data_IF_031192116528
#
_entry.id   IF_031192116528
#
_cell.length_a   1.000
_cell.length_b   1.000
_cell.length_c   1.000
_cell.angle_alpha   90.00
_cell.angle_beta   90.00
_cell.angle_gamma   90.00
#
_symmetry.space_group_name_H-M   'P 1'
#
loop_
_entity.id
_entity.type
_entity.pdbx_description
1 polymer ?
#
# COMPACT_ATOMS: atom_id res chain seq x y z
N UNK A 1 21.65 38.29 31.65
CA UNK A 1 20.64 37.74 30.95
C UNK A 1 20.98 36.95 29.72
N UNK A 2 22.05 36.71 29.47
CA UNK A 2 22.73 35.81 28.68
C UNK A 2 23.03 34.71 29.11
N UNK A 3 23.54 34.41 30.35
CA UNK A 3 22.91 33.15 31.09
C UNK A 3 22.31 31.84 30.78
N UNK A 4 21.21 32.84 31.62
CA UNK A 4 19.76 31.94 31.97
C UNK A 4 19.46 32.08 30.17
N UNK A 5 19.16 32.83 29.19
CA UNK A 5 18.51 32.56 28.40
C UNK A 5 19.31 30.69 27.48
N UNK A 6 20.94 31.02 27.38
CA UNK A 6 21.83 29.49 27.45
C UNK A 6 21.74 28.39 28.05
N UNK A 7 21.29 27.98 28.95
CA UNK A 7 20.97 27.21 30.02
C UNK A 7 19.62 26.55 29.11
N UNK A 8 18.95 27.68 29.32
CA UNK A 8 16.87 27.27 28.93
C UNK A 8 17.12 26.83 27.49
N UNK A 9 17.87 26.92 26.92
CA UNK A 9 18.30 26.45 25.39
C UNK A 9 18.90 24.92 25.44
N UNK A 10 20.07 24.77 26.74
CA UNK A 10 20.19 23.76 26.65
C UNK A 10 19.27 23.12 27.39
N UNK A 11 18.44 22.95 28.16
CA UNK A 11 17.26 22.30 29.01
C UNK A 11 16.47 21.89 27.58
N UNK A 12 16.15 23.12 26.89
CA UNK A 12 15.36 22.45 26.02
C UNK A 12 15.47 21.56 24.54
N UNK A 13 16.90 21.78 24.50
CA UNK A 13 17.56 20.87 23.45
C UNK A 13 17.62 19.49 23.95
N UNK A 14 18.11 19.12 25.06
CA UNK A 14 18.00 17.92 25.96
C UNK A 14 17.14 17.34 25.89
N UNK A 15 15.97 17.56 26.36
CA UNK A 15 14.31 17.44 26.43
C UNK A 15 13.94 16.95 25.28
N UNK A 16 13.96 17.50 24.44
CA UNK A 16 13.69 17.15 23.03
C UNK A 16 14.96 15.84 22.34
N UNK A 17 15.98 16.27 22.75
CA UNK A 17 16.92 14.93 22.14
C UNK A 17 16.16 13.58 23.15
N UNK A 18 16.02 13.86 24.38
CA UNK A 18 15.60 12.26 25.32
C UNK A 18 13.86 12.29 24.60
N UNK A 19 13.46 13.63 24.09
CA UNK A 19 11.83 12.31 23.43
C UNK A 19 12.48 11.88 22.64
N UNK A 20 12.72 12.47 21.51
CA UNK A 20 13.33 12.08 19.90
C UNK A 20 14.00 10.30 20.46
N UNK A 21 14.67 10.00 20.90
CA UNK A 21 15.66 8.87 21.53
C UNK A 21 14.50 8.00 22.06
N UNK A 22 14.09 8.20 22.94
CA UNK A 22 12.57 7.81 23.50
C UNK A 22 11.55 7.56 22.49
N UNK A 23 11.21 8.21 21.34
CA UNK A 23 10.54 7.62 20.33
C UNK A 23 10.63 6.77 19.74
N UNK A 24 12.52 6.66 19.12
CA UNK A 24 13.31 5.62 18.37
C UNK A 24 12.90 4.45 19.07
N UNK A 25 13.39 4.33 20.51
CA UNK A 25 13.59 3.18 21.25
C UNK A 25 12.26 2.27 20.45
N UNK A 26 10.96 3.49 21.50
CA UNK A 26 9.93 2.90 21.68
C UNK A 26 9.18 2.45 19.99
N UNK A 27 9.57 3.15 19.31
CA UNK A 27 8.89 2.50 17.85
C UNK A 27 9.64 1.26 16.99
N UNK A 28 10.78 0.99 17.32
CA UNK A 28 11.71 -0.07 17.04
C UNK A 28 11.35 -1.38 18.08
N UNK A 29 11.43 -1.41 19.36
CA UNK A 29 11.32 -2.44 20.04
C UNK A 29 10.46 -2.92 19.87
N UNK A 30 10.52 -4.28 20.07
CA UNK A 30 9.57 -5.58 20.02
C UNK A 30 8.71 -5.73 21.59
N UNK A 31 7.32 -5.32 21.77
CA UNK A 31 7.08 -5.05 23.07
C UNK A 31 6.02 -6.41 23.17
N UNK A 32 5.73 -7.25 21.65
CA UNK A 32 5.04 -8.44 21.48
C UNK A 32 5.90 -9.36 22.12
N UNK A 33 5.39 -10.28 23.38
CA UNK A 33 5.95 -11.50 23.84
C UNK A 33 5.78 -12.82 22.79
N UNK A 34 5.01 -12.46 22.02
CA UNK A 34 4.06 -14.19 21.32
C UNK A 34 4.56 -14.24 20.06
N UNK A 35 5.31 -13.26 19.86
CA UNK A 35 5.85 -13.30 18.20
C UNK A 35 7.38 -12.27 18.21
N UNK A 36 8.25 -12.68 16.99
CA UNK A 36 9.21 -12.81 17.14
C UNK A 36 8.93 -11.98 15.60
N UNK A 37 9.85 -10.81 15.03
CA UNK A 37 10.05 -10.48 13.91
C UNK A 37 10.52 -11.12 12.77
N UNK A 38 9.36 -11.61 11.79
CA UNK A 38 9.38 -12.61 10.69
C UNK A 38 8.55 -13.81 11.06
N UNK A 39 7.42 -14.04 12.19
CA UNK A 39 6.61 -15.00 12.16
C UNK A 39 5.48 -14.60 11.23
N UNK A 40 4.98 -15.40 10.67
CA UNK A 40 4.03 -15.93 9.84
C UNK A 40 2.65 -15.48 10.49
N UNK A 41 2.04 -14.72 10.58
CA UNK A 41 0.67 -14.81 11.70
C UNK A 41 -0.45 -15.13 10.97
N UNK A 42 -0.33 -14.49 9.76
CA UNK A 42 -1.66 -14.74 8.80
C UNK A 42 -1.48 -15.01 7.31
N UNK A 43 -2.14 -15.42 5.91
CA UNK A 43 -2.11 -15.26 5.06
C UNK A 43 -3.29 -14.84 4.47
N UNK A 44 -2.95 -14.23 3.01
CA UNK A 44 -3.88 -13.80 2.25
C UNK A 44 -3.80 -14.14 0.60
N UNK A 45 -5.02 -15.26 0.20
CA UNK A 45 -4.60 -15.99 -1.00
C UNK A 45 -3.08 -16.36 -1.63
N UNK A 46 -2.69 -16.84 -0.27
CA UNK A 46 -1.97 -18.01 -0.25
C UNK A 46 -0.08 -16.92 -0.23
N UNK A 47 -0.58 -15.49 0.10
CA UNK A 47 0.57 -14.74 0.09
C UNK A 47 0.86 -14.14 1.79
N UNK A 48 1.93 -14.51 2.64
CA UNK A 48 2.07 -14.82 3.85
C UNK A 48 2.58 -12.91 4.58
N UNK A 49 1.68 -13.36 5.52
CA UNK A 49 1.71 -12.21 6.15
C UNK A 49 2.63 -12.38 7.60
N UNK A 50 3.88 -11.19 7.37
CA UNK A 50 4.61 -11.38 8.96
C UNK A 50 4.17 -10.48 9.43
N UNK A 51 5.01 -10.78 10.88
CA UNK A 51 5.41 -10.36 12.53
C UNK A 51 6.20 -9.43 11.76
N UNK A 52 6.24 -7.77 12.14
CA UNK A 52 7.44 -6.62 12.13
C UNK A 52 7.60 -6.08 13.03
N UNK A 53 7.36 -6.65 14.34
CA UNK A 53 7.87 -6.10 15.58
C UNK A 53 6.85 -4.82 15.97
N UNK A 54 8.17 -3.38 16.31
CA UNK A 54 8.02 -2.32 16.54
C UNK A 54 7.51 -1.45 15.03
N UNK A 55 7.13 -0.28 14.80
CA UNK A 55 6.51 0.21 13.60
C UNK A 55 7.63 0.63 12.75
N UNK A 56 8.87 0.87 13.27
CA UNK A 56 10.04 1.55 12.67
C UNK A 56 11.23 0.45 12.80
N UNK A 57 10.45 -1.15 12.83
CA UNK A 57 11.30 -2.12 12.18
C UNK A 57 12.05 -1.70 11.24
N UNK A 58 13.45 -3.04 10.32
CA UNK A 58 13.99 -2.72 9.47
C UNK A 58 14.51 -3.54 9.41
N UNK A 59 14.49 -4.62 9.03
CA UNK A 59 15.32 -6.04 8.60
C UNK A 59 15.65 -6.27 6.82
N UNK A 60 15.87 -4.89 6.29
CA UNK A 60 16.42 -4.35 5.31
C UNK A 60 15.54 -4.96 3.58
N UNK A 61 15.81 -4.72 2.97
CA UNK A 61 14.63 -4.93 1.30
C UNK A 61 14.38 -6.40 1.24
N UNK A 62 13.50 -6.46 1.28
CA UNK A 62 13.00 -8.10 0.24
C UNK A 62 13.12 -7.59 -1.03
N UNK A 63 13.62 -8.14 -1.78
CA UNK A 63 13.99 -8.20 -3.42
C UNK A 63 13.15 -9.78 -4.22
N UNK A 64 12.38 -9.42 -4.78
CA UNK A 64 12.17 -11.10 -5.49
C UNK A 64 13.64 -11.04 -6.45
N UNK A 65 13.67 -12.52 -6.94
CA UNK A 65 14.55 -13.68 -7.99
C UNK A 65 14.48 -12.67 -9.17
N UNK A 66 14.23 -11.74 -9.63
CA UNK A 66 14.44 -10.96 -10.71
C UNK A 66 15.20 -9.62 -10.20
N UNK A 67 14.87 -9.21 -9.15
CA UNK A 67 15.73 -7.68 -7.97
C UNK A 67 14.92 -6.66 -8.37
N UNK A 68 13.27 -6.92 -8.26
CA UNK A 68 12.25 -6.11 -7.90
C UNK A 68 12.04 -6.10 -6.28
N UNK A 69 12.07 -4.75 -5.84
CA UNK A 69 12.16 -4.87 -4.81
C UNK A 69 10.80 -4.31 -4.47
N UNK A 70 10.45 -5.37 -3.19
CA UNK A 70 9.12 -5.31 -2.74
C UNK A 70 9.16 -4.31 -1.98
N UNK A 71 9.41 -4.12 -0.87
CA UNK A 71 9.81 -3.37 0.39
C UNK A 71 10.54 -3.42 1.54
N UNK A 72 10.78 -2.70 2.24
CA UNK A 72 11.36 -3.39 4.00
C UNK A 72 10.40 -4.21 4.46
N UNK A 73 11.50 -5.19 4.97
CA UNK A 73 11.00 -6.52 5.61
C UNK A 73 10.85 -5.93 7.43
N UNK A 74 8.91 -5.88 7.51
CA UNK A 74 7.93 -6.24 7.49
C UNK A 74 7.30 -5.66 7.37
N UNK A 75 7.36 -4.31 6.44
CA UNK A 75 6.55 -3.09 6.36
C UNK A 75 5.19 -3.48 5.86
N UNK A 76 4.28 -2.16 5.39
CA UNK A 76 2.46 -2.49 4.81
C UNK A 76 3.13 -2.49 3.43
N UNK A 77 4.23 -1.55 3.08
CA UNK A 77 4.49 -1.81 1.86
C UNK A 77 5.02 -2.54 1.15
N UNK A 78 5.76 -3.49 1.68
CA UNK A 78 6.51 -4.83 1.23
C UNK A 78 5.61 -5.71 1.73
N UNK A 79 4.23 -5.72 2.32
CA UNK A 79 3.08 -6.73 2.05
C UNK A 79 2.10 -6.22 0.54
N UNK A 80 1.95 -4.92 0.77
CA UNK A 80 0.80 -5.02 -0.61
C UNK A 80 2.09 -5.35 -2.00
N UNK A 81 3.14 -4.76 -2.26
CA UNK A 81 3.86 -4.91 -3.09
C UNK A 81 4.19 -6.30 -3.42
N UNK A 82 4.49 -7.22 -2.17
CA UNK A 82 4.42 -8.58 -2.70
C UNK A 82 3.39 -9.40 -2.74
N UNK A 83 2.20 -8.95 -2.34
CA UNK A 83 1.15 -9.53 -2.79
C UNK A 83 0.38 -9.30 -3.95
N UNK A 84 0.76 -7.79 -4.96
CA UNK A 84 0.54 -7.92 -6.22
C UNK A 84 1.50 -8.65 -7.05
N UNK A 85 2.84 -8.76 -6.56
CA UNK A 85 4.02 -9.43 -7.33
C UNK A 85 3.53 -10.79 -7.36
N UNK A 86 2.88 -11.61 -6.26
CA UNK A 86 2.78 -13.29 -6.30
C UNK A 86 1.28 -13.56 -6.52
N UNK A 87 0.68 -12.80 -6.55
CA UNK A 87 -0.65 -12.85 -7.42
C UNK A 87 -1.00 -12.61 -8.69
N UNK A 88 -0.50 -11.43 -8.90
CA UNK A 88 -0.75 -10.93 -10.46
C UNK A 88 0.98 -10.82 -11.21
N UNK A 89 1.81 -11.25 -10.78
CA UNK A 89 3.25 -11.12 -11.58
C UNK A 89 3.02 -9.99 -11.61
N UNK A 90 2.30 -8.63 -11.06
CA UNK A 90 2.44 -7.14 -10.87
C UNK A 90 3.71 -6.68 -10.68
N UNK A 91 4.67 -5.99 -11.02
CA UNK A 91 5.73 -5.07 -10.13
C UNK A 91 5.14 -3.02 -10.63
N UNK A 92 5.07 -2.42 -9.53
CA UNK A 92 4.24 -1.46 -9.61
C UNK A 92 5.57 -0.57 -10.37
N UNK A 93 5.21 -0.09 -11.28
CA UNK A 93 6.72 0.62 -11.97
C UNK A 93 7.65 1.65 -11.16
N UNK A 94 6.73 2.86 -9.96
CA UNK A 94 7.67 3.23 -9.25
C UNK A 94 7.92 2.40 -7.75
N UNK A 95 8.88 1.79 -7.36
CA UNK A 95 9.14 0.49 -6.47
C UNK A 95 9.28 1.24 -5.22
N UNK A 96 9.62 2.93 -5.05
CA UNK A 96 9.89 3.63 -3.73
C UNK A 96 8.47 4.44 -3.47
N UNK A 97 9.17 4.95 -1.62
CA UNK A 97 7.72 5.87 -1.35
C UNK A 97 7.68 5.45 -0.48
N UNK A 98 6.88 6.30 0.62
CA UNK A 98 5.90 5.49 1.86
C UNK A 98 4.50 5.26 1.48
N UNK A 99 3.49 4.77 2.24
CA UNK A 99 1.91 4.20 2.02
C UNK A 99 1.56 5.33 1.67
N UNK A 100 1.39 6.30 1.99
CA UNK A 100 0.85 7.83 1.56
C UNK A 100 1.09 8.24 0.19
N UNK A 101 2.22 7.33 -0.54
CA UNK A 101 2.64 7.63 -1.55
C UNK A 101 2.03 7.21 -2.77
N UNK A 102 1.53 5.86 -2.13
CA UNK A 102 0.57 5.21 -3.48
C UNK A 102 -1.08 5.67 -3.95
N UNK A 103 -1.46 6.76 -3.09
CA UNK A 103 -2.86 8.22 -3.60
C UNK A 103 -1.83 9.02 -3.49
N UNK A 104 -2.44 9.23 -5.34
CA UNK A 104 -2.45 10.47 -5.71
C UNK A 104 -3.33 11.42 -6.12
N UNK A 105 -3.51 12.58 -5.36
CA UNK A 105 -4.20 13.56 -4.80
C UNK A 105 -4.55 13.99 -6.06
N UNK A 106 -4.66 14.25 -7.07
CA UNK A 106 -4.14 15.10 -8.47
C UNK A 106 -4.60 14.47 -9.50
N UNK A 107 -5.30 12.59 -9.37
CA UNK A 107 -6.24 12.09 -10.36
C UNK A 107 -7.76 11.96 -9.73
N UNK A 108 -8.38 12.16 -10.90
CA UNK A 108 -10.07 11.96 -10.91
C UNK A 108 -10.14 10.59 -10.66
N UNK A 109 -11.36 10.60 -9.71
CA UNK A 109 -11.81 9.59 -9.46
C UNK A 109 -11.76 8.45 -10.38
N UNK A 110 -11.53 7.22 -10.87
CA UNK A 110 -11.21 6.28 -11.43
C UNK A 110 -10.48 6.54 -12.62
N UNK A 111 -8.74 7.34 -12.34
CA UNK A 111 -8.00 7.72 -12.91
C UNK A 111 -7.43 6.67 -13.26
N UNK A 112 -6.41 6.32 -14.03
CA UNK A 112 -4.95 5.52 -14.13
C UNK A 112 -4.24 5.90 -13.04
N UNK A 113 -3.32 5.34 -12.13
CA UNK A 113 -2.51 5.76 -11.44
C UNK A 113 -0.76 5.30 -12.24
N UNK A 114 -0.25 5.90 -13.17
CA UNK A 114 1.08 5.56 -13.73
C UNK A 114 1.97 4.79 -12.59
N UNK A 115 2.25 5.39 -11.36
CA UNK A 115 2.95 5.14 -10.80
C UNK A 115 3.00 3.27 -10.21
N UNK A 116 1.70 3.45 -9.83
CA UNK A 116 1.19 1.97 -9.69
C UNK A 116 0.64 0.97 -10.69
N UNK A 117 0.41 1.42 -11.52
CA UNK A 117 -0.07 0.81 -13.14
C UNK A 117 -1.18 -0.04 -12.02
N UNK A 118 -2.20 0.65 -11.83
CA UNK A 118 -3.46 0.31 -11.14
C UNK A 118 -4.88 1.37 -11.01
N UNK A 119 -5.87 1.22 -11.41
CA UNK A 119 -6.80 2.27 -11.35
C UNK A 119 -7.21 2.84 -9.94
N UNK A 120 -6.92 3.91 -9.90
CA UNK A 120 -7.38 4.63 -8.50
C UNK A 120 -8.69 5.19 -8.25
N UNK A 121 -9.37 5.08 -7.23
CA UNK A 121 -10.29 5.44 -6.55
C UNK A 121 -10.56 6.05 -5.53
N UNK A 122 -11.35 7.22 -5.71
CA UNK A 122 -11.42 8.01 -4.43
C UNK A 122 -12.61 7.42 -3.44
N UNK A 123 -12.26 7.43 -2.05
CA UNK A 123 -13.39 7.23 -0.80
C UNK A 123 -14.29 7.99 -0.72
N UNK A 124 -15.53 7.63 -1.11
CA UNK A 124 -16.59 8.38 -1.84
C UNK A 124 -16.46 7.98 -3.50
N UNK A 125 -15.88 7.14 -4.28
CA UNK A 125 -16.40 6.59 -5.33
C UNK A 125 -18.13 6.15 -6.02
N UNK A 126 -18.19 6.05 -6.87
CA UNK A 126 -19.73 5.44 -7.57
C UNK A 126 -19.11 4.08 -7.48
N UNK A 127 -17.98 3.90 -7.95
CA UNK A 127 -17.44 2.42 -7.73
C UNK A 127 -17.24 1.71 -6.38
N UNK A 128 -18.08 0.60 -6.48
CA UNK A 128 -17.92 0.15 -5.26
C UNK A 128 -16.19 -0.87 -4.61
N UNK A 129 -15.39 -0.63 -3.98
CA UNK A 129 -14.05 -1.77 -3.33
C UNK A 129 -14.57 -2.79 -3.67
N UNK A 130 -13.52 -3.72 -3.64
CA UNK A 130 -13.46 -5.49 -4.51
C UNK A 130 -12.55 -5.88 -3.17
N UNK A 131 -12.49 -7.03 -3.37
CA UNK A 131 -11.45 -7.84 -2.80
C UNK A 131 -10.09 -7.50 -3.82
N UNK A 132 -8.78 -7.49 -3.17
CA UNK A 132 -7.67 -7.47 -3.55
C UNK A 132 -7.52 -5.97 -4.40
N UNK A 133 -8.44 -5.05 -3.62
CA UNK A 133 -7.90 -3.87 -3.82
C UNK A 133 -6.76 -3.32 -2.63
N UNK A 134 -5.52 -2.51 -3.33
CA UNK A 134 -4.91 -1.78 -2.51
C UNK A 134 -5.45 -0.61 -1.36
N UNK A 135 -5.75 -0.54 -0.13
CA UNK A 135 -6.38 0.47 0.49
C UNK A 135 -5.16 1.20 1.34
N UNK A 136 -5.60 2.73 0.51
CA UNK A 136 -4.66 3.68 1.24
C UNK A 136 -5.33 4.56 2.34
N UNK A 137 -4.37 4.56 3.43
CA UNK A 137 -4.41 5.73 4.64
C UNK A 137 -3.66 6.79 4.53
N UNK A 138 -4.64 8.41 4.86
CA UNK A 138 -3.49 9.51 4.92
C UNK A 138 -2.51 9.39 6.40
N UNK A 139 -1.55 9.80 5.76
CA UNK A 139 -0.56 9.81 7.19
C UNK A 139 -0.90 11.49 8.40
N UNK A 140 -0.75 11.19 9.53
CA UNK A 140 -0.57 12.16 10.80
C UNK A 140 0.41 12.14 11.45
N UNK A 141 -0.04 12.82 12.45
CA UNK A 141 1.59 13.15 12.93
C UNK A 141 2.19 12.23 13.74
N UNK A 142 1.56 10.88 14.36
CA UNK A 142 2.56 9.76 15.11
C UNK A 142 2.49 8.76 13.53
N UNK A 143 1.70 9.31 12.64
CA UNK A 143 2.33 7.99 11.30
C UNK A 143 2.48 9.18 10.21
N UNK A 144 3.60 9.91 9.72
CA UNK A 144 4.36 10.52 8.80
C UNK A 144 3.90 9.88 7.52
N UNK A 145 4.34 8.48 7.44
CA UNK A 145 4.31 7.88 6.55
C UNK A 145 3.22 7.45 5.50
N UNK A 146 1.63 7.50 6.48
CA UNK A 146 0.26 6.63 5.89
C UNK A 146 0.81 5.21 6.41
N UNK A 147 -0.43 4.70 5.66
CA UNK A 147 -0.47 3.51 6.08
C UNK A 147 -0.75 2.79 4.51
N UNK A 148 -0.75 1.42 4.22
CA UNK A 148 -1.52 0.49 3.58
C UNK A 148 -2.17 -1.31 3.33
N UNK A 149 -2.78 -1.04 3.10
CA UNK A 149 -3.58 -3.23 3.21
C UNK A 149 -4.17 -3.35 2.02
N UNK A 150 -4.43 -4.62 2.24
CA UNK A 150 -5.41 -5.33 1.51
C UNK A 150 -6.52 -5.71 1.48
N UNK A 151 -7.86 -5.15 0.71
CA UNK A 151 -9.00 -5.42 1.13
C UNK A 151 -8.91 -7.21 1.03
N UNK A 152 -9.38 -7.67 1.69
CA UNK A 152 -9.30 -9.05 1.81
C UNK A 152 -11.34 -9.92 1.52
N UNK A 153 -11.69 -9.19 1.72
CA UNK A 153 -13.60 -9.09 1.69
C UNK A 153 -13.71 -7.69 1.58
N UNK A 154 -15.06 -8.14 0.42
CA UNK A 154 -16.36 -7.42 0.87
C UNK A 154 -17.26 -7.84 0.50
N UNK A 155 -18.65 -7.11 1.86
CA UNK A 155 -19.74 -7.67 1.59
C UNK A 155 -20.43 -6.53 1.68
N UNK A 156 -22.04 -6.72 2.06
CA UNK A 156 -22.63 -5.31 1.71
C UNK A 156 -22.53 -4.59 2.74
N UNK A 157 -21.93 -4.65 3.99
CA UNK A 157 -21.97 -3.87 5.10
C UNK A 157 -20.88 -3.31 5.82
N UNK A 158 -19.68 -3.65 5.05
CA UNK A 158 -18.05 -3.65 5.14
C UNK A 158 -17.14 -4.39 4.33
N UNK A 159 -16.07 -3.49 4.79
CA UNK A 159 -14.95 -4.58 4.30
C UNK A 159 -13.83 -5.28 5.69
N UNK A 160 -13.24 -6.67 4.99
CA UNK A 160 -12.08 -6.84 5.51
C UNK A 160 -10.80 -6.06 5.10
N UNK A 161 -9.93 -6.05 5.87
CA UNK A 161 -8.25 -5.98 5.39
C UNK A 161 -7.34 -6.77 5.84
N UNK A 162 -6.78 -7.00 4.98
CA UNK A 162 -5.28 -7.49 5.95
C UNK A 162 -3.89 -6.84 5.48
N UNK A 163 -3.49 -6.93 6.39
CA UNK A 163 -2.29 -5.42 6.66
C UNK A 163 -0.66 -6.37 7.14
N UNK A 164 0.14 -5.98 7.00
CA UNK A 164 1.68 -5.96 7.98
C UNK A 164 1.68 -4.35 8.38
N UNK A 165 2.28 -4.74 9.64
CA UNK A 165 3.13 -3.52 10.33
C UNK A 165 1.85 -2.48 10.74
N UNK A 166 0.23 -3.18 11.55
CA UNK A 166 -0.62 -2.23 12.19
C UNK A 166 -0.12 -1.57 12.92
N UNK A 167 0.88 -2.05 13.85
CA UNK A 167 1.27 -2.05 15.21
C UNK A 167 1.80 -3.44 16.57
N UNK A 168 1.91 -3.27 17.00
CA UNK A 168 3.09 -4.51 17.22
C UNK A 168 2.20 -5.62 18.48
N UNK A 169 1.04 -4.92 18.07
CA UNK A 169 -0.63 -5.37 18.60
C UNK A 169 -1.43 -5.27 17.83
N UNK A 170 -1.78 -4.83 17.12
CA UNK A 170 -2.46 -5.20 16.36
C UNK A 170 -2.88 -6.28 15.26
N UNK A 171 -4.20 -6.44 14.67
CA UNK A 171 -4.28 -7.69 14.70
C UNK A 171 -4.00 -7.52 12.57
N UNK A 172 -3.70 -8.68 12.16
CA UNK A 172 -3.47 -8.90 10.58
C UNK A 172 -4.60 -8.49 9.96
N UNK A 173 -5.92 -8.48 10.48
CA UNK A 173 -6.92 -8.37 10.15
C UNK A 173 -8.09 -7.34 10.50
N UNK A 174 -8.73 -6.63 10.07
CA UNK A 174 -9.48 -5.44 10.63
C UNK A 174 -10.44 -5.30 9.99
N UNK A 175 -11.86 -5.22 10.14
CA UNK A 175 -12.90 -5.23 9.85
C UNK A 175 -13.37 -3.30 9.79
N UNK A 176 -14.17 -2.80 8.86
CA UNK A 176 -14.29 -1.48 8.83
C UNK A 176 -15.81 -1.09 7.60
N UNK A 177 -16.55 -0.76 8.22
CA UNK A 177 -17.77 -0.41 7.44
C UNK A 177 -17.89 -0.11 6.21
N UNK A 178 -18.85 -0.30 5.61
CA UNK A 178 -18.83 -0.18 4.36
C UNK A 178 -20.50 0.74 4.04
N UNK A 179 -20.65 1.99 3.79
CA UNK A 179 -21.80 2.96 3.67
C UNK A 179 -21.71 3.26 2.54
N UNK A 180 -22.79 3.23 1.96
CA UNK A 180 -23.57 3.45 0.25
C UNK A 180 -24.06 5.10 1.13
N UNK A 181 -24.11 6.50 0.28
CA UNK A 181 -24.60 7.41 0.35
C UNK A 181 -25.05 8.05 -0.99
N UNK A 182 -25.88 8.46 -1.33
CA UNK A 182 -26.35 9.06 -2.95
C UNK A 182 -25.22 8.64 -4.02
N UNK A 183 -25.07 7.40 -3.64
CA UNK A 183 -25.09 6.49 -5.13
C UNK A 183 -22.75 6.38 -4.62
N UNK A 184 -22.49 6.58 -4.03
CA UNK A 184 -21.12 6.93 -3.48
C UNK A 184 -20.86 5.60 -2.40
N UNK A 185 -19.59 5.09 -2.78
CA UNK A 185 -19.47 4.34 -1.67
C UNK A 185 -18.01 4.90 -0.65
N UNK A 186 -18.66 4.59 0.53
CA UNK A 186 -17.69 4.89 1.59
C UNK A 186 -16.66 3.92 2.43
N UNK A 187 -15.49 3.75 3.07
CA UNK A 187 -15.13 3.25 3.90
C UNK A 187 -14.99 4.07 4.98
N UNK A 188 -15.53 3.34 5.89
CA UNK A 188 -16.10 4.04 6.91
C UNK A 188 -14.74 3.99 8.64
N UNK A 189 -13.03 3.92 7.33
CA UNK A 189 -12.14 4.03 8.12
C UNK A 189 -11.50 5.53 8.78
N UNK A 190 -10.46 5.50 10.00
CA UNK A 190 -9.57 6.52 10.00
C UNK A 190 -9.22 7.03 8.49
N UNK A 191 -9.05 8.20 7.98
CA UNK A 191 -8.14 8.35 7.07
C UNK A 191 -8.07 7.55 6.10
N UNK A 192 -8.94 6.79 5.84
CA UNK A 192 -9.39 6.29 4.57
C UNK A 192 -9.30 7.15 3.56
N UNK A 193 -7.92 7.29 2.48
CA UNK A 193 -8.20 7.90 1.12
C UNK A 193 -8.68 7.28 -0.14
N UNK A 194 -8.67 6.30 -0.03
CA UNK A 194 -9.54 5.43 -1.46
C UNK A 194 -8.39 4.41 -1.68
N UNK A 195 -9.15 3.67 -2.81
CA UNK A 195 -8.31 2.43 -3.21
C UNK A 195 -8.19 2.03 -4.48
N UNK A 196 -6.28 0.93 -4.49
CA UNK A 196 -6.83 1.24 -5.85
C UNK A 196 -6.79 -0.48 -6.28
N UNK A 197 -6.77 -0.43 -7.41
CA UNK A 197 -6.94 -2.03 -8.42
C UNK A 197 -6.69 -1.90 -9.54
N UNK A 198 -5.92 -3.06 -9.59
CA UNK A 198 -5.30 -3.92 -10.24
C UNK A 198 -6.99 -4.88 -11.18
N UNK A 199 -6.33 -4.15 -12.89
CA UNK A 199 -6.82 -4.82 -13.82
C UNK A 199 -6.61 -5.51 -14.85
N UNK A 200 -6.67 -6.55 -15.36
CA UNK A 200 -5.88 -7.29 -16.14
C UNK A 200 -5.75 -6.46 -17.32
N UNK A 201 -4.30 -6.46 -18.02
CA UNK A 201 -4.51 -6.16 -19.20
C UNK A 201 -4.49 -7.24 -20.22
N UNK A 202 -6.18 -6.87 -21.02
CA UNK A 202 -6.72 -7.47 -21.84
C UNK A 202 -5.73 -7.68 -23.10
N UNK A 203 -5.43 -8.76 -23.62
CA UNK A 203 -4.29 -9.19 -24.52
C UNK A 203 -5.51 -8.45 -25.78
N UNK A 204 -5.07 -7.24 -26.41
CA UNK A 204 -5.35 -6.51 -27.10
C UNK A 204 -5.36 -7.51 -28.57
N UNK A 205 -6.53 -7.41 -28.82
CA UNK A 205 -6.90 -7.91 -30.24
C UNK A 205 -6.17 -7.30 -31.56
N UNK A 206 -5.21 -7.93 -31.96
CA UNK A 206 -4.36 -7.94 -32.75
C UNK A 206 -5.34 -7.43 -34.29
N UNK A 207 -5.49 -5.87 -34.77
CA UNK A 207 -5.92 -5.70 -35.77
C UNK A 207 -4.93 -6.06 -36.64
N UNK A 208 -5.34 -7.35 -37.37
CA UNK A 208 -4.72 -7.47 -38.80
C UNK A 208 -5.88 -6.93 -39.33
N UNK A 209 -5.12 -6.04 -39.55
CA UNK A 209 -5.82 -4.96 -40.82
C UNK A 209 -4.49 -5.53 -42.17
N UNK A 210 -5.46 -6.71 -42.60
CA UNK A 210 -5.20 -7.02 -44.09
C UNK A 210 -4.51 -6.47 -45.32
N UNK A 211 -3.33 -6.60 -45.78
CA UNK A 211 -2.18 -6.15 -46.49
C UNK A 211 -2.69 -7.75 -48.09
N UNK A 212 -4.24 -7.60 -47.94
CA UNK A 212 -4.42 -7.93 -49.27
C UNK A 212 -4.10 -7.95 -50.76
N UNK A 213 -2.70 -8.02 -51.23
CA UNK A 213 -1.88 -7.60 -52.41
C UNK A 213 -2.70 -9.00 -53.39
N UNK A 214 -3.63 -8.36 -54.35
CA UNK A 214 -3.90 -9.12 -55.29
C UNK A 214 -2.28 -9.40 -56.35
N UNK A 215 -2.17 -10.84 -56.92
CA UNK A 215 -1.08 -10.61 -57.64
C UNK A 215 -2.34 -10.50 -59.04
N UNK A 216 -1.66 -9.46 -59.84
CA UNK A 216 -1.68 -9.23 -61.52
C UNK A 216 -0.61 -10.45 -62.13
N UNK A 217 -1.49 -11.13 -62.68
CA UNK A 217 -0.87 -12.56 -63.67
C UNK A 217 -1.64 -11.93 -64.70
N UNK A 218 -1.19 -11.21 -65.88
CA UNK A 218 -0.89 -11.38 -67.48
C UNK A 218 -1.46 -12.28 -68.34
N UNK A 219 -2.35 -12.41 -68.92
CA UNK A 219 -2.81 -13.00 -70.10
C UNK A 219 -1.72 -12.72 -70.97
N UNK A 220 -0.93 -13.60 -71.98
CA UNK A 220 -0.35 -13.44 -73.36
C UNK A 220 0.59 -14.85 -74.16
N UNK A 221 0.14 -15.30 -74.89
CA UNK A 221 0.28 -16.50 -75.84
C UNK A 221 1.02 -17.45 -75.41
#
# INVERSE_FOLDING_TARGET
MIKGFRLWILIVSLGLSFSFLGYQWLTRYNFNTDHQVGDVIDSLNGVEIYYNGGVNTNEGRNLSLDGYNLGIKYQCVEFVKRYFYQRYQHQMPDSFGHARDFFDNLLTDGSWNEKRALRQFTNGSQSKPMADDLLVFAPWILNPYGHVAIIAAVTDKGIEIAQQNPGPFAPSREYFPLIQRDGLWYIDAPRAKGWLRWEATSPNVATENSGFIDPVMVIKE
#
